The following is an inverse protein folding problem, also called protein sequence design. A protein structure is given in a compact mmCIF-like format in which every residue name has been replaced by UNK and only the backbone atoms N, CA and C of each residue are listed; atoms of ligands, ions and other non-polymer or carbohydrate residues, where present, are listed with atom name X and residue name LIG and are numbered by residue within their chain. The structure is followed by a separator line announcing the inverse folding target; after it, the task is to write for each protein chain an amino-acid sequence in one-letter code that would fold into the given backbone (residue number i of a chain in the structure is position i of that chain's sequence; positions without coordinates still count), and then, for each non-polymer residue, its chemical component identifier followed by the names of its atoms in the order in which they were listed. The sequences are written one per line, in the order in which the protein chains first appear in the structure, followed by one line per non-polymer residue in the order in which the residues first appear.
data_IF_412196947962
#
_entry.id   IF_412196947962
#
_cell.length_a   1.000
_cell.length_b   1.000
_cell.length_c   1.000
_cell.angle_alpha   90.00
_cell.angle_beta   90.00
_cell.angle_gamma   90.00
#
_symmetry.space_group_name_H-M   'P 1'
#
loop_
_entity.id
_entity.type
_entity.pdbx_description
1 polymer ?
#
# COMPACT_ATOMS: atom_id res chain seq x y z
N UNK A 1 -26.69 3.38 -8.02
CA UNK A 1 -25.61 2.33 -8.06
C UNK A 1 -25.45 2.03 -6.66
N UNK A 2 -25.01 0.77 -5.45
CA UNK A 2 -25.04 0.66 -4.47
C UNK A 2 -23.65 0.04 -4.71
N UNK A 3 -22.62 0.91 -4.09
CA UNK A 3 -21.03 0.28 -4.06
C UNK A 3 -21.01 -0.68 -2.84
N UNK A 4 -20.63 -1.76 -2.26
CA UNK A 4 -19.92 -2.41 -1.11
C UNK A 4 -18.19 -2.59 -1.05
N UNK A 5 -18.15 -1.74 -0.33
CA UNK A 5 -16.60 -1.83 0.79
C UNK A 5 -16.11 -2.95 1.55
N UNK A 6 -15.58 -3.71 1.10
CA UNK A 6 -14.49 -4.76 2.36
C UNK A 6 -13.48 -4.53 2.52
N UNK A 7 -13.24 -3.69 3.74
CA UNK A 7 -11.97 -4.03 4.46
C UNK A 7 -11.36 -2.33 4.68
N UNK A 8 -10.91 -2.83 5.97
CA UNK A 8 -9.92 -1.43 6.32
C UNK A 8 -9.14 -1.92 7.71
N UNK A 9 -8.31 -2.10 7.90
CA UNK A 9 -7.20 -2.52 9.40
C UNK A 9 -6.46 -1.29 9.32
N UNK A 10 -6.89 -0.39 10.43
CA UNK A 10 -6.13 0.41 10.86
C UNK A 10 -5.84 0.95 12.09
N UNK A 11 -4.41 0.80 12.59
CA UNK A 11 -4.09 1.43 14.09
C UNK A 11 -3.53 3.03 13.44
N UNK A 12 -4.69 3.97 14.14
CA UNK A 12 -4.51 4.99 14.00
C UNK A 12 -3.27 5.71 14.24
N UNK A 13 -2.19 6.55 13.48
CA UNK A 13 -1.93 7.84 13.29
C UNK A 13 -2.66 8.78 12.19
N UNK A 14 -2.16 10.01 12.84
CA UNK A 14 -2.79 10.95 11.67
C UNK A 14 -2.49 10.86 10.00
N UNK A 15 -1.66 9.82 9.47
CA UNK A 15 -1.87 9.40 8.14
C UNK A 15 -3.24 8.54 7.65
N UNK A 16 -3.76 7.72 8.67
CA UNK A 16 -4.96 7.21 9.02
C UNK A 16 -6.25 7.67 8.88
N UNK A 17 -6.42 8.90 9.49
CA UNK A 17 -7.56 10.07 9.73
C UNK A 17 -7.95 10.36 8.10
N UNK A 18 -7.13 10.55 7.34
CA UNK A 18 -7.81 10.82 5.85
C UNK A 18 -8.53 9.41 5.52
N UNK A 19 -8.61 8.24 5.77
CA UNK A 19 -9.13 7.32 4.89
C UNK A 19 -10.41 6.56 6.03
N UNK A 20 -10.33 7.31 7.36
CA UNK A 20 -11.59 7.05 7.92
C UNK A 20 -12.67 8.61 7.35
N UNK A 21 -12.06 9.70 7.49
CA UNK A 21 -13.10 10.40 6.80
C UNK A 21 -13.56 10.25 5.25
N UNK A 22 -12.71 9.32 4.57
CA UNK A 22 -12.97 9.06 3.08
C UNK A 22 -14.20 7.76 3.40
N UNK A 23 -14.45 7.14 4.07
CA UNK A 23 -14.86 6.34 4.32
C UNK A 23 -16.12 6.39 5.06
N UNK A 24 -16.53 7.52 5.97
CA UNK A 24 -17.47 8.72 6.72
C UNK A 24 -18.65 9.14 5.27
N UNK A 25 -17.54 9.88 4.59
CA UNK A 25 -18.18 10.05 3.43
C UNK A 25 -18.89 9.21 2.86
N UNK A 26 -18.71 8.19 2.19
CA UNK A 26 -19.38 7.66 1.60
C UNK A 26 -20.16 6.98 2.23
N UNK A 27 -20.23 6.42 3.56
CA UNK A 27 -21.21 6.46 4.51
C UNK A 27 -22.54 7.12 4.32
N UNK A 28 -22.17 8.43 4.52
CA UNK A 28 -23.59 9.24 4.51
C UNK A 28 -23.80 9.75 2.95
N UNK A 29 -23.01 9.20 1.91
CA UNK A 29 -23.55 8.89 0.52
C UNK A 29 -24.39 7.60 0.35
N UNK A 30 -24.77 6.89 0.97
CA UNK A 30 -25.06 5.88 1.26
C UNK A 30 -24.42 4.22 0.74
N UNK A 31 -23.42 4.42 0.27
CA UNK A 31 -22.64 2.76 0.50
C UNK A 31 -22.46 2.20 1.80
N UNK A 32 -22.71 1.51 1.47
CA UNK A 32 -22.68 -0.11 2.62
C UNK A 32 -21.16 -0.62 2.46
N UNK A 33 -20.82 -0.07 3.56
CA UNK A 33 -19.88 -0.61 4.34
C UNK A 33 -19.34 -2.23 4.90
N UNK A 34 -18.52 -3.24 4.84
CA UNK A 34 -18.33 -4.60 5.48
C UNK A 34 -17.48 -4.83 6.22
N UNK A 35 -17.07 -4.02 7.12
CA UNK A 35 -15.81 -4.58 7.71
C UNK A 35 -15.97 -5.93 8.29
N UNK A 36 -14.65 -6.53 8.73
CA UNK A 36 -14.50 -7.98 8.83
C UNK A 36 -15.10 -9.04 8.23
N UNK A 37 -15.10 -8.80 7.02
CA UNK A 37 -16.00 -9.87 5.77
C UNK A 37 -14.86 -10.02 4.70
N UNK A 38 -14.03 -10.67 4.90
CA UNK A 38 -13.03 -11.60 3.66
C UNK A 38 -13.50 -12.21 3.03
N UNK A 39 -13.21 -11.36 1.05
CA UNK A 39 -13.57 -11.77 0.33
C UNK A 39 -12.55 -13.03 0.60
N UNK A 40 -13.08 -14.49 -0.47
CA UNK A 40 -12.54 -15.61 -0.63
C UNK A 40 -12.30 -16.19 -2.09
N UNK A 41 -13.57 -15.49 -2.66
CA UNK A 41 -13.52 -15.36 -4.51
C UNK A 41 -14.47 -14.34 -5.04
N UNK A 42 -13.71 -14.17 -6.38
CA UNK A 42 -14.76 -13.50 -7.30
C UNK A 42 -15.06 -13.88 -8.46
N UNK A 43 -16.05 -14.47 -8.94
CA UNK A 43 -16.77 -15.09 -9.67
C UNK A 43 -17.37 -14.65 -10.76
N UNK A 44 -17.23 -14.37 -11.83
CA UNK A 44 -18.42 -14.10 -13.20
C UNK A 44 -19.12 -15.16 -13.56
N UNK A 45 -20.60 -15.42 -13.06
CA UNK A 45 -21.50 -16.07 -13.48
C UNK A 45 -22.79 -15.25 -13.48
N UNK A 46 -23.36 -15.98 -15.04
CA UNK A 46 -25.36 -15.80 -15.22
C UNK A 46 -25.24 -14.40 -14.99
N UNK A 47 -24.26 -13.89 -15.80
CA UNK A 47 -24.19 -11.72 -16.25
C UNK A 47 -24.04 -11.19 -15.05
N UNK A 48 -23.80 -11.58 -13.87
CA UNK A 48 -23.07 -10.87 -13.21
C UNK A 48 -21.83 -11.42 -12.63
N UNK A 49 -21.25 -10.86 -11.46
CA UNK A 49 -20.37 -10.92 -10.43
C UNK A 49 -20.32 -11.72 -8.88
N UNK A 50 -20.17 -12.75 -8.76
CA UNK A 50 -20.53 -13.30 -7.68
C UNK A 50 -19.10 -13.04 -6.52
N UNK A 51 -19.43 -12.75 -5.44
CA UNK A 51 -18.51 -12.22 -4.29
C UNK A 51 -18.72 -13.08 -2.98
N UNK A 52 -17.93 -14.38 -3.03
CA UNK A 52 -17.93 -14.83 -2.29
C UNK A 52 -17.07 -14.53 -0.48
N UNK A 53 -17.64 -14.62 0.46
CA UNK A 53 -16.75 -14.80 1.80
C UNK A 53 -17.26 -15.60 2.62
N UNK A 54 -17.14 -15.83 4.19
CA UNK A 54 -17.19 -16.63 4.79
C UNK A 54 -19.09 -17.05 5.47
N UNK A 55 -19.71 -16.07 5.41
CA UNK A 55 -20.85 -15.64 5.70
C UNK A 55 -21.74 -15.80 4.53
N UNK A 56 -21.46 -16.27 3.51
CA UNK A 56 -22.28 -16.02 2.40
C UNK A 56 -21.75 -15.57 0.84
N UNK A 57 -22.79 -15.61 0.28
CA UNK A 57 -21.96 -15.01 -1.41
C UNK A 57 -23.54 -14.36 -1.81
N UNK A 58 -22.74 -13.12 -2.42
CA UNK A 58 -23.36 -11.65 -3.16
C UNK A 58 -23.14 -11.97 -4.44
N UNK A 59 -24.43 -11.40 -5.12
CA UNK A 59 -24.54 -11.34 -6.58
C UNK A 59 -24.31 -9.66 -6.66
N UNK A 60 -23.63 -8.72 -7.79
CA UNK A 60 -23.43 -7.69 -8.45
C UNK A 60 -23.45 -7.29 -9.53
N UNK A 61 -23.76 -6.43 -10.26
CA UNK A 61 -23.47 -6.22 -11.93
C UNK A 61 -22.11 -6.37 -12.43
N UNK A 62 -21.27 -5.38 -11.63
CA UNK A 62 -19.70 -5.18 -11.63
C UNK A 62 -19.13 -5.17 -10.58
N UNK A 63 -18.00 -5.50 -10.70
CA UNK A 63 -16.72 -5.38 -8.96
C UNK A 63 -15.84 -4.67 -9.15
N UNK A 64 -15.13 -4.04 -8.37
CA UNK A 64 -13.81 -3.31 -8.28
C UNK A 64 -13.16 -3.68 -7.48
N UNK A 65 -12.12 -5.09 -8.01
CA UNK A 65 -11.21 -5.84 -6.69
C UNK A 65 -10.18 -4.43 -6.95
N UNK A 66 -10.16 -4.16 -5.48
CA UNK A 66 -9.27 -3.12 -4.49
C UNK A 66 -8.41 -3.45 -3.68
N UNK A 67 -8.06 -5.04 -3.76
CA UNK A 67 -7.49 -5.48 -2.18
C UNK A 67 -6.11 -5.41 -2.27
N UNK A 68 -5.69 -4.21 -2.32
CA UNK A 68 -4.37 -4.34 -2.37
C UNK A 68 -2.93 -5.29 -2.69
N UNK A 69 -2.26 -5.65 -1.55
CA UNK A 69 -1.21 -6.91 -1.26
C UNK A 69 -2.14 -8.37 -1.68
N UNK A 70 -3.39 -8.39 -1.42
CA UNK A 70 -4.15 -9.69 -1.29
C UNK A 70 -4.69 -9.75 -2.87
N UNK A 71 -4.56 -8.89 -3.88
CA UNK A 71 -5.14 -8.94 -5.01
C UNK A 71 -5.04 -10.22 -5.87
N UNK A 72 -3.59 -10.87 -5.61
CA UNK A 72 -3.40 -12.35 -6.41
C UNK A 72 -4.05 -13.20 -5.30
N UNK A 73 -4.76 -13.18 -4.32
CA UNK A 73 -5.56 -14.52 -4.17
C UNK A 73 -6.95 -14.45 -4.83
N UNK A 74 -7.61 -13.21 -5.30
CA UNK A 74 -8.44 -12.75 -5.77
C UNK A 74 -8.72 -12.93 -7.10
N UNK A 75 -7.85 -12.52 -7.88
CA UNK A 75 -7.48 -12.12 -9.53
C UNK A 75 -6.07 -12.63 -9.91
N UNK A 76 -5.40 -13.94 -9.66
CA UNK A 76 -4.41 -14.75 -10.23
C UNK A 76 -3.94 -14.44 -11.36
N UNK A 77 -4.62 -14.19 -12.38
CA UNK A 77 -4.34 -13.71 -13.61
C UNK A 77 -3.26 -12.34 -13.87
N UNK A 78 -3.54 -11.49 -12.33
CA UNK A 78 -2.70 -10.11 -12.24
C UNK A 78 -1.90 -10.58 -11.22
N UNK A 79 -2.40 -10.90 -10.57
CA UNK A 79 -1.20 -11.03 -9.01
C UNK A 79 -0.40 -11.57 -9.16
N UNK A 80 -0.17 -12.79 -9.73
CA UNK A 80 1.10 -13.31 -10.44
C UNK A 80 2.33 -12.28 -10.86
N UNK A 81 1.84 -11.28 -11.46
CA UNK A 81 2.47 -10.52 -12.29
C UNK A 81 2.73 -9.14 -10.82
N UNK A 82 2.51 -9.36 -9.72
CA UNK A 82 2.83 -8.41 -9.16
C UNK A 82 3.49 -8.75 -7.73
N UNK A 83 4.41 -8.06 -7.26
CA UNK A 83 5.50 -8.45 -5.92
C UNK A 83 4.98 -8.10 -5.18
N UNK A 84 4.90 -9.06 -3.75
CA UNK A 84 3.95 -8.36 -2.57
C UNK A 84 5.62 -8.05 -1.70
N UNK A 85 6.14 -6.96 -1.33
CA UNK A 85 7.31 -6.75 -0.73
C UNK A 85 7.15 -6.26 0.84
N UNK A 86 7.76 -6.48 2.04
CA UNK A 86 7.71 -6.54 2.81
C UNK A 86 8.81 -5.08 3.56
N UNK A 87 8.34 -4.49 3.77
CA UNK A 87 9.02 -2.88 4.65
C UNK A 87 8.81 -2.62 6.01
N UNK A 88 9.32 -1.84 6.09
CA UNK A 88 9.40 -1.51 7.85
C UNK A 88 9.72 -0.02 8.24
N UNK A 89 9.47 0.34 9.14
CA UNK A 89 9.12 1.25 9.91
C UNK A 89 9.75 1.85 11.85
N UNK A 90 10.71 2.66 11.98
CA UNK A 90 10.89 3.07 13.17
C UNK A 90 10.30 3.93 13.66
N UNK A 91 10.02 4.14 14.94
CA UNK A 91 9.68 5.38 15.47
C UNK A 91 10.81 5.70 16.62
N UNK A 92 10.64 7.11 16.79
CA UNK A 92 11.84 7.21 17.41
C UNK A 92 11.54 8.66 18.26
N UNK A 93 11.55 8.67 19.81
CA UNK A 93 11.41 9.52 20.38
C UNK A 93 12.99 10.20 21.07
N UNK A 94 12.62 11.71 20.67
CA UNK A 94 14.04 12.45 20.60
C UNK A 94 13.99 13.15 22.04
N UNK A 95 15.03 13.79 22.50
CA UNK A 95 14.71 14.96 23.51
C UNK A 95 14.34 16.20 23.61
N UNK A 96 15.05 15.94 21.96
CA UNK A 96 15.32 17.97 21.75
C UNK A 96 14.04 17.95 20.49
N UNK A 97 13.00 17.80 20.98
CA UNK A 97 11.86 17.94 19.85
C UNK A 97 11.91 19.04 19.03
N UNK A 98 12.39 20.41 19.61
CA UNK A 98 12.50 21.77 18.79
C UNK A 98 13.40 21.52 17.57
N UNK A 99 14.77 20.53 17.29
CA UNK A 99 15.16 20.42 15.90
C UNK A 99 14.43 19.33 15.03
N UNK A 100 13.31 18.43 15.33
CA UNK A 100 12.58 17.59 14.87
C UNK A 100 11.26 17.64 14.36
N UNK A 101 10.92 19.31 14.88
CA UNK A 101 9.98 20.00 14.87
C UNK A 101 9.57 20.22 13.75
N UNK A 102 8.15 20.51 12.82
CA UNK A 102 7.59 20.62 11.49
C UNK A 102 7.73 22.55 11.25
N UNK A 103 8.43 22.13 10.24
CA UNK A 103 9.23 23.72 10.39
C UNK A 103 11.14 24.10 10.48
N UNK A 104 11.23 23.00 11.11
CA UNK A 104 12.99 22.86 11.44
C UNK A 104 13.02 21.72 10.79
N UNK A 105 13.12 20.58 10.25
CA UNK A 105 12.98 19.75 9.46
C UNK A 105 11.75 19.37 8.85
N UNK A 106 12.18 18.93 7.59
CA UNK A 106 11.21 18.66 6.45
C UNK A 106 10.90 16.78 5.95
N UNK A 107 10.25 16.84 5.41
CA UNK A 107 10.00 15.10 5.04
C UNK A 107 11.03 15.40 4.16
N UNK A 108 11.96 14.16 4.49
CA UNK A 108 13.13 13.99 3.49
C UNK A 108 13.60 12.80 2.89
N UNK A 109 14.34 12.69 1.96
CA UNK A 109 14.65 11.49 1.30
C UNK A 109 16.29 11.06 1.24
N UNK A 110 16.76 9.93 1.51
CA UNK A 110 17.93 10.00 1.26
C UNK A 110 18.57 8.79 0.55
N UNK A 111 19.58 8.84 -0.15
CA UNK A 111 19.77 7.97 -1.07
C UNK A 111 21.46 7.79 -0.81
N UNK A 112 21.76 7.13 0.56
CA UNK A 112 23.20 6.55 0.54
C UNK A 112 23.33 5.59 0.06
N UNK A 113 24.90 5.08 -0.77
CA UNK A 113 25.10 3.94 -1.38
C UNK A 113 23.66 3.02 -2.05
N UNK A 114 23.43 3.85 -2.61
CA UNK A 114 22.06 3.66 -3.38
C UNK A 114 20.87 2.73 -2.81
N UNK A 115 21.09 3.06 -1.21
CA UNK A 115 19.61 2.86 -0.14
C UNK A 115 19.18 3.82 0.20
N UNK A 116 17.45 3.55 -0.68
CA UNK A 116 16.64 5.23 -0.40
C UNK A 116 15.93 4.85 1.08
N UNK A 117 16.73 5.85 2.10
CA UNK A 117 15.93 6.41 3.45
C UNK A 117 15.18 7.61 3.30
N UNK A 118 14.09 7.56 4.09
CA UNK A 118 13.12 8.51 4.16
C UNK A 118 13.04 8.86 5.34
N UNK A 119 12.13 9.87 5.91
CA UNK A 119 11.44 9.87 6.97
C UNK A 119 10.94 11.60 7.10
N UNK A 120 9.86 11.03 8.68
CA UNK A 120 9.11 12.35 8.43
C UNK A 120 9.65 12.94 9.86
N UNK A 121 9.11 14.44 9.88
CA UNK A 121 9.61 14.76 11.52
C UNK A 121 8.78 14.44 12.26
N UNK A 122 8.96 15.29 13.39
CA UNK A 122 7.90 14.69 14.57
C UNK A 122 6.80 15.31 14.11
N UNK A 123 6.28 14.19 14.32
CA UNK A 123 4.50 13.58 14.64
C UNK A 123 4.06 14.26 15.38
N UNK A 124 1.94 14.06 15.24
CA UNK A 124 1.49 14.62 16.23
C UNK A 124 1.71 13.73 17.75
N UNK A 125 1.91 12.32 17.38
CA UNK A 125 2.03 11.56 18.11
C UNK A 125 3.21 11.49 19.23
N UNK A 126 4.16 12.50 18.49
CA UNK A 126 5.32 13.17 19.75
C UNK A 126 6.63 12.20 19.49
N UNK A 127 6.44 11.44 18.05
CA UNK A 127 7.61 10.53 17.39
C UNK A 127 8.08 11.06 16.48
N UNK A 128 9.77 10.65 15.73
CA UNK A 128 9.87 10.69 14.20
C UNK A 128 10.13 9.36 13.60
N UNK A 129 8.99 9.38 12.36
CA UNK A 129 9.24 8.06 11.76
C UNK A 129 10.66 8.29 11.01
N UNK A 130 10.54 6.97 10.58
CA UNK A 130 12.27 6.88 9.79
C UNK A 130 11.75 5.57 9.12
N UNK A 131 12.11 5.20 7.60
CA UNK A 131 11.88 3.98 7.36
C UNK A 131 12.88 3.96 5.70
N UNK A 132 13.20 2.67 5.06
CA UNK A 132 13.91 2.40 4.15
C UNK A 132 12.99 2.11 3.41
N UNK A 133 13.08 2.35 2.02
CA UNK A 133 12.26 2.25 0.61
C UNK A 133 12.86 1.13 -0.29
N UNK A 134 13.73 0.49 -0.14
CA UNK A 134 14.55 -0.26 -0.80
C UNK A 134 13.05 -1.69 -1.23
N UNK A 135 13.40 -2.32 -2.08
CA UNK A 135 12.56 -3.41 -2.45
C UNK A 135 13.03 -4.06 -1.16
N UNK A 136 11.45 -4.89 -0.45
CA UNK A 136 12.14 -5.69 0.38
C UNK A 136 12.06 -6.60 -0.16
N UNK A 137 11.89 -8.37 0.94
CA UNK A 137 11.92 -9.30 0.28
C UNK A 137 10.30 -9.97 -0.15
N UNK A 138 10.42 -10.37 -1.07
CA UNK A 138 9.05 -11.06 -1.44
C UNK A 138 8.55 -11.92 -0.47
N UNK A 139 7.20 -11.34 -0.04
CA UNK A 139 6.46 -12.33 1.31
C UNK A 139 4.83 -12.63 0.75
N UNK A 140 4.35 -13.68 1.51
CA UNK A 140 3.12 -13.42 1.65
C UNK A 140 2.35 -12.97 2.46
N UNK A 141 0.93 -12.38 1.67
CA UNK A 141 0.41 -11.34 2.60
C UNK A 141 -0.02 -11.05 4.05
N UNK A 142 -0.24 -12.39 4.24
CA UNK A 142 -0.65 -12.85 5.46
C UNK A 142 0.67 -13.08 6.24
N UNK A 143 1.99 -12.57 6.02
CA UNK A 143 3.10 -13.33 6.96
C UNK A 143 2.87 -12.25 8.17
N UNK A 144 3.83 -12.71 9.12
CA UNK A 144 3.84 -11.80 10.47
C UNK A 144 4.62 -10.62 10.54
N UNK A 145 3.29 -9.96 10.86
CA UNK A 145 4.35 -8.24 10.53
C UNK A 145 4.26 -7.55 11.90
N UNK A 146 5.24 -8.09 12.53
CA UNK A 146 5.96 -7.89 13.70
C UNK A 146 7.34 -7.39 13.49
N UNK A 147 7.89 -6.46 13.95
CA UNK A 147 9.29 -5.23 13.62
C UNK A 147 9.77 -6.24 14.09
N UNK A 148 11.25 -6.65 13.18
CA UNK A 148 12.50 -6.77 13.20
C UNK A 148 13.14 -6.09 13.54
N UNK A 149 14.05 -7.04 14.97
CA UNK A 149 15.23 -5.99 15.43
C UNK A 149 16.20 -5.86 14.76
N UNK A 150 16.93 -6.86 13.51
CA UNK A 150 17.20 -6.77 12.28
C UNK A 150 17.24 -5.14 11.32
N UNK A 151 16.16 -4.72 11.43
CA UNK A 151 15.67 -3.53 10.75
C UNK A 151 15.65 -2.71 11.80
N UNK A 152 15.67 -2.74 13.08
CA UNK A 152 15.66 -1.37 13.94
C UNK A 152 16.85 -1.34 14.68
N UNK A 153 18.23 -2.41 14.06
CA UNK A 153 19.57 -1.98 14.80
C UNK A 153 20.32 -0.99 13.24
N UNK A 154 19.70 -1.37 11.87
CA UNK A 154 20.02 -1.00 10.68
C UNK A 154 19.31 0.51 10.76
N UNK A 155 18.20 0.73 11.15
CA UNK A 155 17.40 1.87 10.74
C UNK A 155 18.80 2.99 12.23
N UNK A 156 18.71 2.57 12.92
CA UNK A 156 19.48 3.05 14.36
C UNK A 156 21.23 3.49 13.91
N UNK A 157 21.86 2.64 13.07
CA UNK A 157 22.95 2.63 12.75
C UNK A 157 23.04 3.97 11.43
N UNK A 158 22.14 3.86 10.62
CA UNK A 158 21.94 4.34 9.58
C UNK A 158 21.52 6.25 10.53
N UNK A 159 20.81 6.48 11.40
CA UNK A 159 20.43 7.63 11.94
C UNK A 159 21.93 8.03 12.88
N UNK A 160 22.30 7.54 13.61
CA UNK A 160 23.26 7.71 14.52
C UNK A 160 24.76 8.43 13.26
N UNK A 161 25.05 7.86 11.97
CA UNK A 161 25.62 8.25 10.95
C UNK A 161 25.11 9.24 10.80
N UNK A 162 24.11 10.00 10.33
CA UNK A 162 23.54 10.65 9.05
C UNK A 162 23.19 11.78 9.96
N UNK A 163 21.95 11.25 11.25
CA UNK A 163 21.20 12.51 11.86
C UNK A 163 21.10 12.38 13.15
N UNK A 164 22.28 12.36 14.25
CA UNK A 164 23.16 11.85 15.31
C UNK A 164 22.19 12.25 16.31
N UNK A 165 21.24 13.49 16.08
CA UNK A 165 20.64 14.34 17.41
C UNK A 165 19.08 13.08 17.05
N UNK A 166 18.81 12.55 15.95
CA UNK A 166 17.71 11.69 16.18
C UNK A 166 18.35 10.19 16.40
N UNK A 167 19.50 9.67 15.91
CA UNK A 167 20.05 8.16 16.52
C UNK A 167 20.60 8.61 18.04
N UNK A 168 20.75 9.28 18.31
CA UNK A 168 20.33 9.35 19.98
C UNK A 168 19.26 9.13 21.00
N UNK A 169 18.07 9.29 20.00
CA UNK A 169 16.85 8.91 20.45
C UNK A 169 16.28 7.72 20.83
N UNK A 170 15.31 7.30 21.46
CA UNK A 170 14.51 6.09 21.84
C UNK A 170 13.76 5.57 20.85
N UNK A 171 13.88 4.30 20.62
CA UNK A 171 13.23 3.38 19.44
C UNK A 171 11.81 3.27 20.59
N UNK A 172 10.62 3.46 20.37
CA UNK A 172 9.51 3.72 20.71
C UNK A 172 8.62 2.91 20.11
N UNK A 173 8.61 1.80 19.11
CA UNK A 173 8.15 1.24 18.51
C UNK A 173 8.35 1.46 16.56
N UNK A 174 7.73 0.58 16.09
CA UNK A 174 7.42 0.75 14.47
C UNK A 174 6.51 -0.03 13.94
N UNK A 175 6.28 -0.02 12.42
CA UNK A 175 5.45 -0.61 11.75
C UNK A 175 6.16 -1.66 11.19
N UNK A 176 5.46 -2.88 10.07
CA UNK A 176 5.55 -3.52 9.16
C UNK A 176 4.56 -3.36 8.15
N UNK A 177 4.51 -2.95 6.76
CA UNK A 177 3.93 -2.69 5.96
C UNK A 177 4.20 -3.35 4.70
N UNK A 178 3.42 -4.01 4.04
CA UNK A 178 3.44 -4.61 2.76
C UNK A 178 3.10 -3.27 1.51
N UNK A 179 3.67 -3.86 0.03
CA UNK A 179 3.66 -3.66 -1.18
C UNK A 179 3.09 -4.27 -2.27
N UNK A 180 2.10 -4.15 -3.04
CA UNK A 180 1.96 -4.25 -4.34
C UNK A 180 2.66 -3.67 -5.38
N UNK A 181 3.78 -4.52 -5.67
CA UNK A 181 4.99 -3.86 -6.85
C UNK A 181 4.25 -4.17 -8.38
N UNK A 182 4.16 -3.51 -9.47
CA UNK A 182 3.67 -4.06 -10.51
C UNK A 182 5.36 -3.81 -11.56
N UNK A 183 5.47 -4.45 -12.08
CA UNK A 183 7.09 -4.67 -13.28
C UNK A 183 7.28 -3.17 -13.32
N UNK A 184 6.74 -2.23 -13.53
CA UNK A 184 6.68 -0.78 -14.22
C UNK A 184 6.97 0.42 -12.99
N UNK A 185 6.08 0.01 -11.74
CA UNK A 185 5.71 0.76 -11.10
C UNK A 185 4.90 1.70 -10.59
N UNK A 186 3.88 1.03 -11.82
CA UNK A 186 2.47 1.74 -11.99
C UNK A 186 1.28 1.30 -11.42
N UNK A 187 -0.04 1.73 -11.28
CA UNK A 187 -0.84 1.43 -11.01
C UNK A 187 -1.49 0.43 -11.97
N UNK A 188 -2.34 -0.84 -11.92
CA UNK A 188 -2.78 -1.39 -12.32
C UNK A 188 -4.35 -1.37 -12.29
N UNK A 189 -4.98 -0.72 -13.54
CA UNK A 189 -6.57 -0.23 -13.28
C UNK A 189 -7.22 -0.64 -14.87
N UNK A 190 -7.45 -1.51 -14.50
CA UNK A 190 -8.11 -2.38 -16.09
C UNK A 190 -9.06 -2.98 -15.80
N UNK A 191 -9.89 -3.92 -17.03
CA UNK A 191 -10.51 -4.85 -16.75
C UNK A 191 -10.05 -5.91 -16.64
N UNK A 192 -10.03 -6.81 -16.10
CA UNK A 192 -9.31 -8.34 -15.55
C UNK A 192 -9.44 -9.05 -16.94
N UNK A 193 -8.25 -9.68 -17.29
CA UNK A 193 -8.40 -10.57 -18.80
C UNK A 193 -8.87 -11.29 -19.09
N UNK A 194 -10.08 -10.80 -20.33
CA UNK A 194 -11.25 -11.59 -20.23
C UNK A 194 -12.77 -11.47 -19.70
N UNK A 195 -12.24 -10.41 -18.83
CA UNK A 195 -13.68 -10.05 -18.31
C UNK A 195 -14.57 -8.76 -18.97
N UNK A 196 -15.54 -8.91 -18.60
CA UNK A 196 -16.38 -7.92 -18.82
C UNK A 196 -17.43 -6.86 -17.64
N UNK A 197 -17.00 -6.95 -16.72
CA UNK A 197 -17.19 -7.19 -15.01
C UNK A 197 -16.74 -7.17 -14.02
N UNK A 198 -15.72 -7.17 -14.04
CA UNK A 198 -14.57 -7.18 -13.06
C UNK A 198 -13.16 -6.43 -13.56
N UNK A 199 -13.81 -5.35 -12.53
CA UNK A 199 -12.10 -4.46 -12.88
C UNK A 199 -11.17 -4.29 -11.81
N UNK A 200 -9.46 -4.69 -11.97
CA UNK A 200 -8.80 -4.39 -11.01
C UNK A 200 -8.59 -2.88 -10.62
N UNK A 201 -8.15 -2.74 -9.51
CA UNK A 201 -7.31 -1.48 -9.13
C UNK A 201 -6.42 -1.56 -8.29
N UNK A 202 -5.38 -1.64 -8.71
CA UNK A 202 -4.16 -2.13 -7.23
C UNK A 202 -2.93 -1.55 -7.65
N UNK A 203 -1.52 -2.20 -7.60
CA UNK A 203 0.00 -2.28 -7.95
C UNK A 203 0.46 -0.46 -7.29
N UNK A 204 -0.17 -0.46 -6.32
CA UNK A 204 0.25 0.75 -6.13
C UNK A 204 1.60 1.11 -5.21
N UNK A 205 2.57 0.07 -5.69
CA UNK A 205 3.94 0.55 -5.75
C UNK A 205 4.54 1.43 -4.79
N UNK A 206 4.75 1.23 -3.53
CA UNK A 206 5.07 2.23 -2.77
C UNK A 206 4.41 3.59 -2.34
N UNK A 207 3.58 3.93 -3.59
CA UNK A 207 3.93 5.35 -4.03
C UNK A 207 2.01 5.84 -3.59
N UNK A 208 1.17 4.49 -3.71
CA UNK A 208 -0.39 5.10 -4.31
C UNK A 208 -0.99 5.48 -3.18
N UNK A 209 -0.30 5.75 -1.34
CA UNK A 209 -1.01 6.67 -0.71
C UNK A 209 -1.45 8.11 -1.03
N UNK A 210 -0.44 8.95 -1.31
CA UNK A 210 -0.67 10.26 -2.02
C UNK A 210 -1.74 10.53 -2.86
N UNK A 211 -2.26 9.40 -3.73
CA UNK A 211 -2.87 9.35 -4.81
C UNK A 211 -4.49 8.75 -4.15
N UNK A 212 -4.96 9.29 -3.04
CA UNK A 212 -5.64 7.95 -2.28
C UNK A 212 -7.02 9.00 -2.39
N UNK A 213 -6.98 10.48 -2.19
CA UNK A 213 -7.79 11.63 -2.75
C UNK A 213 -8.12 11.79 -4.39
N UNK A 214 -7.55 11.00 -5.46
CA UNK A 214 -7.50 11.61 -6.55
C UNK A 214 -7.86 10.27 -7.61
N UNK A 215 -7.47 9.07 -6.77
CA UNK A 215 -7.61 7.59 -7.70
C UNK A 215 -8.78 7.54 -7.55
N UNK A 216 -9.34 7.28 -7.30
CA UNK A 216 -11.07 6.93 -7.08
C UNK A 216 -11.70 7.65 -8.19
N UNK A 217 -11.56 8.82 -8.78
CA UNK A 217 -12.00 9.16 -10.34
C UNK A 217 -11.61 8.81 -11.32
N UNK A 218 -10.58 8.43 -11.50
CA UNK A 218 -9.55 7.41 -12.64
C UNK A 218 -10.36 5.84 -12.36
N UNK A 219 -10.57 5.22 -11.31
CA UNK A 219 -10.91 4.32 -11.03
C UNK A 219 -12.58 3.87 -11.63
N UNK A 220 -13.63 4.94 -11.41
CA UNK A 220 -14.85 5.42 -11.46
C UNK A 220 -14.87 5.53 -12.90
N UNK A 221 -14.32 6.02 -13.91
CA UNK A 221 -13.65 6.15 -15.00
C UNK A 221 -14.07 5.32 -16.28
N UNK A 222 -13.11 4.34 -15.65
CA UNK A 222 -12.13 3.25 -16.39
C UNK A 222 -13.59 2.40 -16.01
N UNK A 223 -14.18 2.29 -15.28
CA UNK A 223 -15.02 1.27 -14.73
C UNK A 223 -16.57 2.00 -15.83
N UNK A 224 -16.56 3.05 -15.79
CA UNK A 224 -17.67 4.01 -16.61
C UNK A 224 -17.39 3.89 -18.25
N UNK A 225 -16.23 3.73 -18.58
CA UNK A 225 -15.76 3.44 -19.70
C UNK A 225 -15.79 4.93 -20.32
N UNK A 226 -15.39 5.67 -19.53
CA UNK A 226 -15.54 7.09 -19.78
C UNK A 226 -13.56 7.25 -20.19
N UNK A 227 -13.22 7.91 -21.20
CA UNK A 227 -12.05 8.58 -21.61
C UNK A 227 -11.06 8.84 -20.35
N UNK A 228 -9.89 9.07 -19.89
CA UNK A 228 -9.16 9.53 -19.20
C UNK A 228 -7.73 9.35 -19.22
N UNK A 229 -7.28 10.20 -19.72
CA UNK A 229 -5.53 10.69 -20.33
C UNK A 229 -4.75 9.59 -19.30
N UNK A 230 -4.95 9.85 -17.85
CA UNK A 230 -4.70 9.76 -16.33
C UNK A 230 -4.71 7.45 -16.50
N UNK A 231 -5.98 7.58 -16.61
CA UNK A 231 -6.55 5.67 -16.93
C UNK A 231 -5.55 5.42 -17.50
N UNK A 232 -5.49 5.69 -19.44
CA UNK A 232 -4.78 4.94 -19.87
C UNK A 232 -3.21 4.65 -19.92
N UNK A 233 -2.35 5.28 -18.58
CA UNK A 233 -1.67 4.79 -18.07
C UNK A 233 -1.58 3.76 -17.09
N UNK A 234 -2.73 3.38 -17.25
CA UNK A 234 -2.75 2.08 -15.84
C UNK A 234 -3.34 1.07 -16.71
N UNK A 235 -3.61 0.64 -17.79
CA UNK A 235 -4.19 -0.17 -18.56
C UNK A 235 -3.12 -1.38 -18.38
N UNK A 236 -3.72 -2.54 -18.25
CA UNK A 236 -2.40 -3.73 -18.30
C UNK A 236 -1.61 -3.75 -19.48
N UNK A 237 -2.70 -4.39 -21.01
CA UNK A 237 -1.55 -3.95 -22.34
C UNK A 237 -0.74 -5.55 -21.81
N UNK A 238 0.03 -4.96 -22.94
CA UNK A 238 1.31 -5.70 -22.95
C UNK A 238 2.37 -5.35 -21.07
N UNK A 239 1.80 -4.85 -20.88
CA UNK A 239 2.94 -4.04 -19.30
C UNK A 239 3.35 -5.28 -18.44
N UNK A 240 2.41 -5.93 -17.87
CA UNK A 240 2.47 -7.12 -17.53
C UNK A 240 3.25 -8.16 -17.75
N UNK A 241 3.15 -8.22 -19.19
CA UNK A 241 4.12 -9.41 -19.72
C UNK A 241 5.86 -9.58 -19.32
N UNK A 242 6.37 -8.19 -19.42
CA UNK A 242 8.21 -7.86 -18.81
C UNK A 242 7.88 -8.54 -17.06
N UNK A 243 8.94 -9.27 -16.82
CA UNK A 243 9.30 -9.35 -15.80
C UNK A 243 9.76 -8.15 -14.78
N UNK A 244 9.49 -7.52 -13.75
CA UNK A 244 10.11 -6.42 -13.01
C UNK A 244 10.91 -5.51 -13.74
N UNK A 245 11.09 -4.54 -13.80
CA UNK A 245 12.41 -3.39 -13.82
C UNK A 245 12.83 -4.04 -13.05
N UNK A 246 14.51 -4.53 -13.02
CA UNK A 246 15.03 -4.86 -11.43
C UNK A 246 15.55 -3.56 -11.02
N UNK A 247 14.91 -3.12 -10.46
CA UNK A 247 15.17 -2.42 -9.13
C UNK A 247 16.25 -2.86 -8.39
N UNK A 248 17.36 -2.59 -8.32
CA UNK A 248 18.64 -3.79 -7.72
C UNK A 248 17.48 -3.98 -6.91
N UNK A 249 17.51 -5.38 -6.27
CA UNK A 249 17.59 -6.20 -4.73
C UNK A 249 19.22 -5.30 -4.63
N UNK A 250 19.51 -4.53 -3.71
CA UNK A 250 20.17 -4.27 -2.80
C UNK A 250 20.33 -5.40 -1.69
N UNK A 251 21.54 -6.18 -1.60
CA UNK A 251 22.27 -7.03 -0.72
C UNK A 251 22.01 -6.48 0.59
N UNK A 252 20.55 -6.37 0.74
CA UNK A 252 19.80 -6.39 2.27
C UNK A 252 20.50 -7.33 3.07
N UNK A 253 21.39 -7.09 4.37
CA UNK A 253 22.14 -8.09 4.80
C UNK A 253 21.09 -9.27 5.10
N UNK A 254 21.36 -10.30 4.48
CA UNK A 254 20.29 -11.83 4.54
C UNK A 254 20.39 -11.70 6.14
N UNK A 255 19.34 -11.59 6.78
CA UNK A 255 18.59 -12.02 7.98
C UNK A 255 18.26 -13.21 8.20
N UNK A 256 18.79 -14.38 7.61
CA UNK A 256 18.86 -15.57 8.14
C UNK A 256 18.32 -15.88 9.39
N UNK A 257 17.11 -16.61 9.22
CA UNK A 257 16.71 -17.28 10.56
C UNK A 257 17.57 -17.77 11.77
#
# INVERSE_FOLDING_TARGET
MRACFTGLWVQSHEQDDALLEIADLALEEGVEVRKHTPVTRVEERGGGVKVHTEDGTWTFDLAVVAAGVWMGRLLPEIGRHLEVTHQQMVFIEVDNTRLVARGSMPVWSFTPHDELWYGFPLLREGFVKVSNDQVGETVDPDMDRSLRPEFVNWAMEFLRERIPEVGKGRVVGGRSCLFANSPDDHFVIDWVPGSQRTLAAGGGSSHGFKFGGSIGAVIADALEGKSNPLGDQFRIGDRLSHGLKHRQKADTPGFAS
#
